data_IF_906312640094
#
_entry.id   IF_906312640094
#
_cell.length_a   1.000
_cell.length_b   1.000
_cell.length_c   1.000
_cell.angle_alpha   90.00
_cell.angle_beta   90.00
_cell.angle_gamma   90.00
#
_symmetry.space_group_name_H-M   'P 1'
#
loop_
_entity.id
_entity.type
_entity.pdbx_description
1 polymer ?
#
# COMPACT_ATOMS: atom_id res chain seq x y z
N UNK A 1 -12.00 15.52 -8.92
CA UNK A 1 -11.68 14.58 -9.97
C UNK A 1 -11.48 13.13 -9.08
N UNK A 2 -11.95 11.92 -8.92
CA UNK A 2 -11.77 10.81 -8.16
C UNK A 2 -10.67 10.46 -8.88
N UNK A 3 -10.81 9.93 -10.36
CA UNK A 3 -9.32 9.65 -11.07
C UNK A 3 -8.28 9.83 -10.61
N UNK A 4 -7.80 11.18 -10.25
CA UNK A 4 -6.57 11.59 -10.06
C UNK A 4 -6.61 12.16 -8.74
N UNK A 5 -7.81 11.66 -7.54
CA UNK A 5 -7.47 11.30 -5.86
C UNK A 5 -7.21 9.70 -5.74
N UNK A 6 -7.39 8.81 -6.63
CA UNK A 6 -7.15 7.45 -6.49
C UNK A 6 -5.45 7.66 -7.11
N UNK A 7 -5.32 7.68 -8.50
CA UNK A 7 -3.90 8.17 -8.97
C UNK A 7 -2.93 8.22 -8.28
N UNK A 8 -2.85 9.49 -7.04
CA UNK A 8 -2.19 10.29 -5.89
C UNK A 8 -2.48 9.58 -5.00
N UNK A 9 -3.30 8.78 -4.74
CA UNK A 9 -2.81 7.58 -3.36
C UNK A 9 -2.36 6.63 -3.69
N UNK A 10 -1.95 6.50 -5.15
CA UNK A 10 -1.02 5.20 -5.81
C UNK A 10 -0.06 5.46 -5.11
N UNK A 11 0.38 7.28 -5.43
CA UNK A 11 2.02 7.73 -5.09
C UNK A 11 2.36 7.30 -3.85
N UNK A 12 1.32 7.46 -2.80
CA UNK A 12 1.27 7.24 -1.53
C UNK A 12 1.70 6.03 -0.94
N UNK A 13 1.36 4.80 -1.74
CA UNK A 13 1.75 3.26 -1.28
C UNK A 13 2.13 2.87 -2.23
N UNK A 14 3.10 3.84 -3.35
CA UNK A 14 4.66 3.07 -3.52
C UNK A 14 5.98 3.90 -2.93
N UNK A 15 5.25 5.24 -2.08
CA UNK A 15 5.83 5.59 -0.77
C UNK A 15 6.54 4.45 0.17
N UNK A 16 5.78 3.80 0.49
CA UNK A 16 5.48 2.79 1.50
C UNK A 16 6.81 1.48 0.67
N UNK A 17 6.38 1.24 -0.16
CA UNK A 17 7.58 0.13 -0.82
C UNK A 17 8.71 0.98 -1.14
N UNK A 18 8.82 1.87 -1.29
CA UNK A 18 10.60 2.63 -1.58
C UNK A 18 11.01 3.00 -0.43
N UNK A 19 10.16 3.21 0.70
CA UNK A 19 10.71 2.77 2.10
C UNK A 19 11.27 1.50 2.55
N UNK A 20 10.60 0.82 2.36
CA UNK A 20 10.68 -0.67 2.70
C UNK A 20 11.86 -1.11 1.87
N UNK A 21 12.44 -1.04 0.77
CA UNK A 21 13.45 -1.50 -0.44
C UNK A 21 14.60 -0.76 0.80
N UNK A 22 14.43 0.37 0.69
CA UNK A 22 15.86 1.12 1.25
C UNK A 22 16.55 1.06 2.65
N UNK A 23 15.15 1.08 3.15
CA UNK A 23 15.81 0.84 5.00
C UNK A 23 16.83 -0.13 5.26
N UNK A 24 17.09 -0.80 4.24
CA UNK A 24 18.09 -2.00 4.60
C UNK A 24 19.85 -1.36 4.88
N UNK A 25 19.82 -0.34 3.62
CA UNK A 25 21.18 0.87 4.07
C UNK A 25 21.39 1.23 5.61
N UNK A 26 19.86 1.95 6.08
CA UNK A 26 19.96 2.02 7.75
C UNK A 26 20.19 1.08 8.89
N UNK A 27 19.73 0.28 8.60
CA UNK A 27 19.38 -0.58 9.23
C UNK A 27 20.66 -1.62 9.71
N UNK A 28 21.53 -2.08 8.15
CA UNK A 28 22.71 -2.58 8.32
C UNK A 28 23.62 -1.95 8.85
N UNK A 29 23.78 -0.33 8.60
CA UNK A 29 24.25 0.80 9.45
C UNK A 29 24.67 0.22 10.29
N UNK A 30 23.38 0.83 11.35
CA UNK A 30 23.50 1.27 12.82
C UNK A 30 23.58 -0.40 13.65
N UNK A 31 22.80 -1.32 13.32
CA UNK A 31 22.69 -2.33 14.21
C UNK A 31 22.83 -3.90 13.58
N UNK A 32 23.53 -3.86 12.40
CA UNK A 32 23.31 -5.03 11.70
C UNK A 32 22.45 -5.74 11.31
N UNK A 33 21.53 -5.37 11.21
CA UNK A 33 20.03 -6.28 11.76
C UNK A 33 19.55 -7.02 9.87
N UNK A 34 20.03 -7.72 9.49
CA UNK A 34 19.14 -8.37 8.38
C UNK A 34 17.82 -8.79 8.19
N UNK A 35 17.40 -9.43 9.70
CA UNK A 35 15.72 -9.89 9.65
C UNK A 35 15.16 -8.50 9.72
N UNK A 36 15.71 -7.07 10.40
CA UNK A 36 14.94 -5.99 10.06
C UNK A 36 15.02 -5.82 8.65
N UNK A 37 15.74 -5.99 7.93
CA UNK A 37 15.82 -5.30 6.43
C UNK A 37 14.66 -6.22 5.51
N UNK A 38 14.62 -7.75 5.58
CA UNK A 38 14.19 -8.80 5.20
C UNK A 38 12.67 -8.69 5.60
N UNK A 39 12.54 -7.56 6.68
CA UNK A 39 10.98 -7.62 7.28
C UNK A 39 10.30 -6.41 6.07
N UNK A 40 11.18 -5.34 5.95
CA UNK A 40 11.00 -4.06 5.39
C UNK A 40 10.79 -4.01 4.09
N UNK A 41 11.53 -5.28 3.02
CA UNK A 41 11.92 -5.58 1.76
C UNK A 41 10.86 -6.33 1.63
N UNK A 42 10.70 -7.27 2.19
CA UNK A 42 9.38 -8.23 2.18
C UNK A 42 7.79 -7.27 2.57
N UNK A 43 7.59 -6.38 3.46
CA UNK A 43 6.48 -6.01 3.66
C UNK A 43 6.59 -4.80 2.25
N UNK A 44 7.73 -4.35 1.55
CA UNK A 44 7.50 -3.49 0.08
C UNK A 44 7.01 -4.32 -0.95
N UNK A 45 7.29 -5.65 -0.93
CA UNK A 45 7.14 -6.43 -2.25
C UNK A 45 5.28 -7.02 -1.89
N UNK A 46 5.34 -7.36 -0.39
CA UNK A 46 3.58 -7.40 -0.37
C UNK A 46 2.96 -6.44 -0.30
N UNK A 47 3.39 -4.98 -0.41
CA UNK A 47 2.74 -3.80 -0.96
C UNK A 47 2.06 -3.43 -2.28
N UNK A 48 3.49 -3.91 -2.97
CA UNK A 48 3.59 -3.70 -4.36
C UNK A 48 2.21 -4.52 -4.81
N UNK A 49 2.51 -5.72 -4.14
CA UNK A 49 1.31 -6.99 -5.08
C UNK A 49 -0.07 -6.57 -4.41
N UNK A 50 -0.37 -6.35 -3.27
CA UNK A 50 -1.85 -6.09 -2.61
C UNK A 50 -2.30 -4.31 -3.05
N UNK A 51 -0.92 -3.56 -3.52
CA UNK A 51 -1.29 -2.04 -4.19
C UNK A 51 -1.78 -2.97 -5.73
N UNK A 52 -1.22 -3.39 -6.29
CA UNK A 52 -1.80 -3.73 -7.60
C UNK A 52 -3.21 -4.35 -7.42
N UNK A 53 -3.94 -5.24 -7.17
CA UNK A 53 -4.88 -5.59 -6.62
C UNK A 53 -6.33 -4.41 -5.92
N UNK A 54 -5.72 -3.47 -5.16
CA UNK A 54 -6.51 -2.58 -4.35
C UNK A 54 -6.53 -1.37 -5.36
N UNK A 55 -5.52 -1.10 -5.85
CA UNK A 55 -5.64 0.38 -7.02
C UNK A 55 -6.55 -0.81 -8.08
N UNK A 56 -6.19 -1.46 -8.86
CA UNK A 56 -6.94 -2.12 -10.05
C UNK A 56 -8.76 -2.21 -9.73
N UNK A 57 -8.89 -3.10 -8.82
CA UNK A 57 -10.27 -2.73 -8.16
C UNK A 57 -10.27 -1.40 -8.04
N UNK A 58 -10.38 -0.43 -7.62
CA UNK A 58 -10.53 1.01 -7.44
C UNK A 58 -11.02 2.13 -8.58
N UNK A 59 -9.50 1.63 -9.57
CA UNK A 59 -9.73 1.95 -11.20
C UNK A 59 -11.03 1.45 -11.64
N UNK A 60 -11.45 0.34 -11.52
CA UNK A 60 -12.47 -0.11 -12.10
C UNK A 60 -13.63 0.30 -11.79
N UNK A 61 -13.82 0.20 -10.19
CA UNK A 61 -14.90 0.94 -9.67
C UNK A 61 -15.06 2.50 -9.97
N UNK A 62 -14.07 3.28 -10.76
CA UNK A 62 -14.20 4.56 -11.13
C UNK A 62 -14.83 4.28 -12.43
N UNK A 63 -14.38 3.08 -12.96
CA UNK A 63 -14.41 3.27 -14.46
C UNK A 63 -15.98 2.46 -14.64
N UNK A 64 -16.87 1.68 -14.16
CA UNK A 64 -18.29 1.43 -13.96
C UNK A 64 -18.84 2.99 -13.29
N UNK A 65 -18.58 3.70 -12.19
CA UNK A 65 -19.25 5.14 -12.45
C UNK A 65 -19.26 6.23 -13.35
N UNK A 66 -18.32 5.86 -13.67
CA UNK A 66 -18.12 6.96 -15.10
C UNK A 66 -18.60 6.84 -16.58
N UNK A 67 -19.04 5.09 -16.34
CA UNK A 67 -20.00 4.34 -17.62
C UNK A 67 -21.01 4.74 -17.44
N UNK A 68 -21.63 5.19 -16.24
CA UNK A 68 -22.93 5.60 -15.97
C UNK A 68 -23.08 6.56 -16.15
N UNK A 69 -22.30 7.52 -15.03
CA UNK A 69 -22.53 9.22 -15.35
C UNK A 69 -21.66 9.90 -15.87
N UNK A 70 -20.91 9.55 -16.79
CA UNK A 70 -19.95 10.52 -18.01
C UNK A 70 -19.23 11.59 -17.17
N UNK A 71 -19.15 11.16 -16.05
CA UNK A 71 -18.32 12.18 -14.97
C UNK A 71 -17.58 11.86 -14.01
N UNK A 72 -16.65 12.46 -13.85
CA UNK A 72 -15.37 12.51 -12.58
C UNK A 72 -15.30 13.17 -11.54
N UNK A 73 -16.28 14.25 -11.22
CA UNK A 73 -15.97 15.15 -10.84
C UNK A 73 -16.99 14.71 -9.79
N UNK A 74 -15.92 14.52 -8.17
CA UNK A 74 -16.78 14.56 -6.87
C UNK A 74 -17.65 14.60 -6.21
N UNK A 75 -18.34 15.84 -7.01
CA UNK A 75 -19.29 16.84 -6.44
C UNK A 75 -20.77 16.23 -7.27
N UNK A 76 -20.47 15.27 -8.08
CA UNK A 76 -21.66 14.96 -9.20
C UNK A 76 -22.08 14.08 -9.11
N UNK A 77 -21.84 13.26 -7.81
CA UNK A 77 -22.02 11.92 -7.25
C UNK A 77 -22.65 12.53 -5.55
N UNK A 78 -23.12 11.58 -4.71
CA UNK A 78 -23.89 11.39 -4.21
C UNK A 78 -25.02 10.47 -3.48
N UNK A 79 -24.48 9.33 -2.49
CA UNK A 79 -25.30 8.51 -2.21
C UNK A 79 -25.62 7.38 -2.92
N UNK A 80 -24.57 6.45 -4.02
CA UNK A 80 -24.98 6.09 -4.50
C UNK A 80 -25.21 4.88 -3.51
N UNK A 81 -24.93 4.48 -2.42
CA UNK A 81 -25.67 3.31 -1.53
C UNK A 81 -26.77 3.46 -1.79
N UNK A 82 -27.90 4.10 -2.02
CA UNK A 82 -29.16 3.83 -2.51
C UNK A 82 -29.77 2.95 -3.47
N UNK A 83 -28.74 3.39 -4.41
CA UNK A 83 -29.42 2.79 -6.17
C UNK A 83 -28.43 1.78 -6.60
N UNK A 84 -26.82 1.50 -5.98
CA UNK A 84 -26.30 0.55 -6.02
C UNK A 84 -25.54 -0.15 -4.83
N UNK A 85 -26.42 -0.76 -4.13
CA UNK A 85 -25.88 -1.13 -2.66
C UNK A 85 -24.91 -1.66 -3.20
N UNK A 86 -24.60 -2.81 -3.83
CA UNK A 86 -23.59 -4.19 -4.43
C UNK A 86 -22.04 -3.64 -4.50
N UNK A 87 -22.39 -2.44 -5.85
CA UNK A 87 -21.53 -1.67 -6.00
C UNK A 87 -20.78 -1.24 -4.82
N UNK A 88 -21.81 -0.34 -4.01
CA UNK A 88 -21.26 0.42 -2.90
C UNK A 88 -20.03 -0.68 -1.87
N UNK A 89 -20.93 -1.52 -1.79
CA UNK A 89 -19.88 -2.58 -1.03
C UNK A 89 -18.46 -2.65 -1.20
N UNK A 90 -18.85 -2.84 -2.52
CA UNK A 90 -17.22 -3.09 -3.14
C UNK A 90 -16.35 -1.81 -2.81
N UNK A 91 -16.92 -0.69 -3.39
CA UNK A 91 -16.64 0.61 -3.44
C UNK A 91 -15.93 0.60 -2.01
N UNK A 92 -16.31 0.49 -1.18
CA UNK A 92 -16.40 0.97 0.32
C UNK A 92 -15.30 -0.28 0.80
N UNK A 93 -15.00 -1.55 0.74
CA UNK A 93 -14.35 -2.42 0.96
C UNK A 93 -13.00 -1.83 0.33
N UNK A 94 -12.94 -1.64 -0.78
CA UNK A 94 -12.04 -1.23 -1.75
C UNK A 94 -10.78 -0.10 -0.87
N UNK A 95 -11.98 0.74 -1.18
CA UNK A 95 -11.55 2.04 -0.08
C UNK A 95 -10.75 1.81 1.32
N UNK A 96 -11.05 0.91 1.93
CA UNK A 96 -10.90 0.48 3.31
C UNK A 96 -9.66 -0.26 2.84
N UNK A 97 -9.47 -0.91 2.15
CA UNK A 97 -8.54 -2.09 2.25
C UNK A 97 -7.21 -1.21 1.82
N UNK A 98 -7.23 0.05 0.83
CA UNK A 98 -6.65 1.62 0.55
C UNK A 98 -6.26 1.75 1.71
N UNK A 99 -7.23 2.23 2.71
CA UNK A 99 -6.48 2.89 4.07
C UNK A 99 -5.83 1.89 5.00
N UNK A 100 -5.14 0.89 4.60
CA UNK A 100 -4.83 -0.52 5.68
C UNK A 100 -5.68 -1.11 6.69
N UNK A 101 -6.88 -0.80 6.20
CA UNK A 101 -7.79 -1.44 7.16
C UNK A 101 -7.37 -3.44 7.39
N UNK A 102 -7.06 -3.25 9.15
CA UNK A 102 -6.52 -4.34 9.12
C UNK A 102 -7.66 -5.78 8.69
N UNK A 103 -7.00 -6.83 8.44
CA UNK A 103 -7.95 -8.10 7.50
C UNK A 103 -7.60 -7.93 5.71
N UNK A 104 -6.90 -7.01 5.53
CA UNK A 104 -6.85 -6.86 4.03
C UNK A 104 -5.45 -6.82 3.73
N UNK A 105 -4.86 -6.94 2.17
CA UNK A 105 -3.67 -7.33 1.88
C UNK A 105 -2.61 -6.06 2.56
N UNK A 106 -3.68 -4.98 1.87
CA UNK A 106 -2.95 -3.27 2.19
C UNK A 106 -2.11 -3.29 3.51
N UNK A 107 -3.00 -3.75 4.65
CA UNK A 107 -2.17 -3.29 6.00
C UNK A 107 -1.19 -4.59 6.44
N UNK A 108 -0.81 -5.20 5.16
CA UNK A 108 -0.31 -5.77 5.98
C UNK A 108 1.51 -5.69 5.40
N UNK A 109 1.38 -5.36 4.00
CA UNK A 109 2.67 -4.82 3.66
C UNK A 109 2.77 -3.74 4.60
N UNK A 110 1.97 -2.63 4.67
CA UNK A 110 2.49 -1.04 5.22
C UNK A 110 2.73 -0.81 6.41
N UNK A 111 2.21 -2.46 7.32
CA UNK A 111 2.39 -2.41 8.76
C UNK A 111 3.80 -3.02 9.24
N UNK A 112 4.27 -3.61 7.92
CA UNK A 112 5.60 -4.75 7.95
C UNK A 112 7.10 -3.33 7.78
N UNK A 113 6.64 -2.38 6.72
CA UNK A 113 7.33 -1.27 6.35
C UNK A 113 7.51 -0.67 7.61
N UNK A 114 6.11 -0.43 8.40
CA UNK A 114 5.72 0.37 9.24
C UNK A 114 7.00 0.12 10.68
N UNK A 115 7.11 -0.98 10.60
CA UNK A 115 7.78 -2.01 12.04
C UNK A 115 9.27 -1.99 11.70
N UNK A 116 9.68 -2.06 10.16
CA UNK A 116 11.05 -2.03 9.85
C UNK A 116 11.44 -0.45 9.79
N UNK A 117 10.80 0.12 9.76
CA UNK A 117 11.10 1.84 9.94
C UNK A 117 11.11 1.61 11.42
N UNK A 118 10.51 1.36 12.19
CA UNK A 118 10.78 1.46 13.70
C UNK A 118 12.00 1.16 14.21
N UNK A 119 12.75 0.11 13.68
CA UNK A 119 13.74 -0.75 14.27
C UNK A 119 14.90 -0.12 13.37
N UNK A 120 14.61 1.04 12.07
CA UNK A 120 16.00 1.79 11.59
C UNK A 120 15.75 3.03 12.27
N UNK A 121 14.64 3.96 12.36
CA UNK A 121 14.97 5.23 13.02
C UNK A 121 13.48 5.77 13.21
N UNK A 122 12.88 6.11 14.72
CA UNK A 122 11.77 6.58 14.96
C UNK A 122 10.87 7.80 14.22
N UNK A 123 11.90 8.62 13.67
CA UNK A 123 11.39 9.81 12.77
C UNK A 123 10.83 9.07 11.39
N UNK A 124 11.73 8.23 10.49
CA UNK A 124 10.95 6.98 9.57
C UNK A 124 9.72 6.30 9.74
N UNK A 125 9.36 6.02 11.04
CA UNK A 125 8.70 5.54 11.40
C UNK A 125 7.06 6.34 11.26
N UNK A 126 7.32 7.71 12.49
CA UNK A 126 6.53 8.74 12.36
C UNK A 126 6.19 9.23 11.06
N UNK A 127 6.98 9.46 9.98
CA UNK A 127 6.63 9.66 8.58
C UNK A 127 5.61 8.89 8.15
N UNK A 128 6.39 7.30 7.87
CA UNK A 128 5.42 6.67 7.26
C UNK A 128 3.80 6.42 7.74
N UNK A 129 3.91 6.20 9.33
CA UNK A 129 2.73 6.39 10.23
C UNK A 129 1.87 7.71 9.78
N UNK A 130 2.35 8.90 9.67
CA UNK A 130 1.57 10.26 8.83
C UNK A 130 0.95 9.70 7.79
N UNK A 131 1.65 9.49 7.26
CA UNK A 131 1.60 9.31 5.40
C UNK A 131 0.04 8.43 5.57
N UNK A 132 0.40 7.01 6.43
CA UNK A 132 -0.91 6.14 6.38
C UNK A 132 -2.46 6.77 6.86
N UNK A 133 -2.24 7.48 7.92
CA UNK A 133 -3.31 8.44 8.56
C UNK A 133 -3.27 9.24 7.16
N UNK A 134 -2.70 10.22 6.84
CA UNK A 134 -3.49 11.09 5.76
C UNK A 134 -4.29 9.87 4.27
N UNK A 135 -3.44 8.69 4.67
CA UNK A 135 -3.84 7.57 3.47
C UNK A 135 -5.37 7.42 3.67
N UNK A 136 -5.39 7.07 4.75
CA UNK A 136 -7.14 7.04 5.31
C UNK A 136 -7.75 7.74 5.13
N UNK A 137 -7.52 9.45 5.73
CA UNK A 137 -8.43 10.72 5.78
C UNK A 137 -8.58 10.63 4.13
N UNK A 138 -8.21 10.90 2.96
CA UNK A 138 -8.30 11.05 2.13
C UNK A 138 -9.65 10.04 1.18
N UNK A 139 -8.91 9.40 1.52
CA UNK A 139 -9.84 7.77 0.87
C UNK A 139 -11.12 7.61 1.75
N UNK A 140 -11.18 8.24 2.72
CA UNK A 140 -12.87 8.14 3.68
C UNK A 140 -13.24 9.63 3.52
N UNK A 141 -12.99 10.45 3.50
CA UNK A 141 -13.45 12.02 2.64
C UNK A 141 -14.28 11.48 1.32
N UNK A 142 -13.51 10.60 0.12
CA UNK A 142 -13.82 10.48 -1.34
C UNK A 142 -15.15 9.58 -0.98
N UNK A 143 -15.09 8.63 -0.13
CA UNK A 143 -16.20 7.72 0.29
C UNK A 143 -17.46 7.91 0.33
N UNK A 144 -17.53 8.99 1.88
CA UNK A 144 -18.34 9.69 2.40
C UNK A 144 -18.99 10.51 1.17
N UNK A 145 -18.47 11.16 0.59
CA UNK A 145 -19.21 12.16 -0.75
C UNK A 145 -19.47 11.44 -1.70
N UNK A 146 -18.86 10.18 -2.33
CA UNK A 146 -19.28 9.51 -3.58
C UNK A 146 -20.75 8.76 -3.23
N UNK A 147 -20.25 7.87 -2.12
CA UNK A 147 -20.96 6.44 -1.78
C UNK A 147 -22.10 6.92 -0.82
N UNK A 148 -21.87 7.77 0.44
CA UNK A 148 -22.51 7.67 1.36
C UNK A 148 -23.73 9.16 1.21
N UNK A 149 -24.49 9.21 2.31
CA UNK A 149 -25.48 10.54 2.08
C UNK A 149 -26.71 10.26 1.03
N UNK A 150 -27.82 10.90 1.24
CA UNK A 150 -28.67 11.10 0.30
C UNK A 150 -28.65 11.52 -1.08
N UNK A 151 -29.57 10.79 -2.01
CA UNK A 151 -29.44 10.76 -3.62
C UNK A 151 -29.33 12.25 -3.65
N UNK A 152 -28.35 12.72 -4.34
CA UNK A 152 -27.94 13.97 -4.65
C UNK A 152 -28.50 14.69 -5.98
N UNK A 153 -28.88 13.72 -6.73
CA UNK A 153 -29.49 14.19 -7.78
C UNK A 153 -29.89 12.81 -8.85
N UNK A 154 -30.65 13.83 -9.75
CA UNK A 154 -32.09 12.41 -10.71
C UNK A 154 -31.03 11.38 -11.25
N UNK A 155 -29.63 11.40 -11.95
CA UNK A 155 -28.84 11.16 -12.31
C UNK A 155 -28.32 9.90 -11.63
N UNK A 156 -28.21 9.88 -10.62
CA UNK A 156 -27.82 9.31 -9.32
C UNK A 156 -28.77 8.51 -9.28
N UNK A 157 -30.31 8.72 -9.20
CA UNK A 157 -31.27 8.40 -8.70
C UNK A 157 -31.64 7.03 -9.97
N UNK A 158 -31.42 7.08 -11.07
CA UNK A 158 -31.17 6.78 -12.36
C UNK A 158 -30.20 5.20 -12.34
N UNK A 159 -29.43 5.33 -11.47
CA UNK A 159 -28.16 4.52 -11.43
C UNK A 159 -28.98 2.82 -11.45
N UNK A 160 -28.55 2.12 -11.92
CA UNK A 160 -28.69 0.48 -12.24
C UNK A 160 -27.35 -0.17 -11.23
N UNK A 161 -27.45 -0.65 -10.51
CA UNK A 161 -26.53 -1.84 -9.81
C UNK A 161 -25.64 -2.16 -10.33
N UNK A 162 -24.43 -3.14 -9.99
CA UNK A 162 -23.53 -3.92 -11.02
C UNK A 162 -24.06 -5.19 -11.54
N UNK A 163 -24.00 -5.48 -12.89
CA UNK A 163 -24.56 -6.76 -13.49
C UNK A 163 -23.54 -7.59 -12.99
N UNK A 164 -23.93 -9.12 -13.90
CA UNK A 164 -22.78 -10.29 -13.04
C UNK A 164 -21.44 -9.94 -13.10
N UNK A 165 -21.09 -9.59 -14.78
CA UNK A 165 -19.57 -9.71 -15.06
C UNK A 165 -18.82 -8.82 -14.18
N UNK A 166 -19.55 -7.69 -13.91
CA UNK A 166 -18.71 -6.52 -12.46
C UNK A 166 -18.59 -6.97 -11.65
N UNK A 167 -20.09 -7.70 -11.02
CA UNK A 167 -19.65 -8.35 -9.67
C UNK A 167 -18.12 -9.39 -9.69
N UNK A 168 -18.75 -10.24 -10.52
CA UNK A 168 -17.31 -11.26 -10.93
C UNK A 168 -15.89 -11.00 -10.88
N UNK A 169 -16.02 -9.67 -11.28
CA UNK A 169 -14.70 -9.17 -11.47
C UNK A 169 -13.92 -9.02 -9.88
N UNK A 170 -14.82 -7.85 -9.34
CA UNK A 170 -15.06 -7.35 -7.80
C UNK A 170 -14.91 -8.47 -7.29
N UNK A 171 -15.47 -9.36 -7.56
CA UNK A 171 -15.49 -10.11 -6.16
C UNK A 171 -14.34 -11.31 -6.58
N UNK A 172 -13.81 -11.36 -7.60
CA UNK A 172 -12.30 -12.17 -7.77
C UNK A 172 -11.38 -11.34 -6.95
N UNK A 173 -11.05 -9.62 -7.11
CA UNK A 173 -10.01 -8.86 -6.94
C UNK A 173 -10.64 -8.68 -5.05
N UNK A 174 -11.64 -8.85 -4.70
CA UNK A 174 -11.87 -8.54 -3.18
C UNK A 174 -10.90 -9.83 -2.36
N UNK A 175 -11.36 -11.13 -3.11
CA UNK A 175 -11.25 -12.69 -2.52
C UNK A 175 -9.61 -12.54 -2.45
N UNK A 176 -8.85 -12.00 -3.67
CA UNK A 176 -7.29 -11.59 -3.53
C UNK A 176 -6.97 -10.88 -2.17
N UNK A 177 -7.50 -9.93 -1.90
CA UNK A 177 -7.39 -8.29 -0.92
C UNK A 177 -7.61 -8.97 0.24
N UNK A 178 -8.48 -10.24 0.43
CA UNK A 178 -8.91 -10.60 1.44
C UNK A 178 -7.92 -11.92 1.78
N UNK A 179 -8.15 -13.02 0.71
CA UNK A 179 -7.20 -14.31 0.89
C UNK A 179 -5.46 -13.52 1.46
N UNK A 180 -4.66 -12.95 0.96
CA UNK A 180 -3.46 -12.24 1.40
C UNK A 180 -3.54 -11.60 2.48
N UNK A 181 -4.54 -10.60 3.22
CA UNK A 181 -4.88 -10.03 4.13
C UNK A 181 -4.98 -10.86 5.41
N UNK A 182 -5.57 -12.04 5.46
CA UNK A 182 -6.10 -13.20 6.46
C UNK A 182 -4.63 -13.70 6.34
N UNK A 183 -4.56 -14.07 5.68
CA UNK A 183 -3.02 -15.47 5.30
C UNK A 183 -2.21 -15.11 4.30
N UNK A 184 -0.76 -14.00 4.67
CA UNK A 184 -0.14 -13.50 4.22
C UNK A 184 1.38 -14.77 4.10
N UNK A 185 1.14 -15.39 4.76
CA UNK A 185 2.66 -16.45 4.60
C UNK A 185 2.84 -17.31 3.23
N UNK A 186 1.95 -17.52 2.28
CA UNK A 186 2.64 -18.19 1.24
C UNK A 186 2.93 -17.02 0.17
N UNK A 187 3.08 -16.05 0.62
CA UNK A 187 3.31 -14.83 -0.44
C UNK A 187 4.67 -14.50 0.05
N UNK A 188 4.91 -14.28 1.46
CA UNK A 188 6.05 -13.76 2.31
C UNK A 188 6.85 -14.83 1.89
N UNK A 189 6.73 -16.33 1.94
CA UNK A 189 7.29 -17.71 1.85
C UNK A 189 7.76 -17.65 0.63
N UNK A 190 7.57 -17.39 -0.46
CA UNK A 190 7.80 -17.41 -1.60
C UNK A 190 8.78 -16.52 -2.29
N UNK A 191 8.68 -15.36 -1.67
CA UNK A 191 9.99 -14.04 -1.66
C UNK A 191 11.07 -14.51 -0.48
N UNK A 192 10.52 -14.86 0.39
CA UNK A 192 11.39 -14.90 1.50
C UNK A 192 12.97 -15.39 0.94
N UNK A 193 13.27 -16.23 0.52
CA UNK A 193 14.65 -17.23 -0.24
C UNK A 193 15.44 -16.17 -1.08
N UNK A 194 14.65 -15.50 -2.17
CA UNK A 194 15.20 -14.37 -2.97
C UNK A 194 15.40 -12.87 -2.24
N UNK A 195 14.40 -12.83 -1.45
CA UNK A 195 14.72 -11.13 -0.57
C UNK A 195 16.33 -11.33 0.14
N UNK A 196 16.35 -12.60 1.05
CA UNK A 196 17.60 -13.22 1.90
C UNK A 196 18.86 -12.96 1.11
N UNK A 197 18.59 -13.32 0.13
CA UNK A 197 19.71 -13.85 -1.22
C UNK A 197 20.21 -11.98 -1.22
N UNK A 198 19.29 -11.15 -1.76
CA UNK A 198 19.28 -10.12 -2.28
C UNK A 198 20.13 -8.85 -0.92
N UNK A 199 19.75 -9.48 0.41
CA UNK A 199 19.90 -8.56 1.19
C UNK A 199 21.22 -8.98 1.53
N UNK A 200 21.71 -10.36 1.37
CA UNK A 200 23.02 -10.75 1.72
C UNK A 200 23.96 -10.39 0.75
N UNK A 201 23.66 -10.12 -0.66
CA UNK A 201 24.60 -9.34 -1.88
C UNK A 201 24.55 -7.70 -1.51
N UNK A 202 23.57 -7.33 -0.68
CA UNK A 202 23.17 -5.18 -0.80
C UNK A 202 24.13 -4.83 0.81
N UNK A 203 24.29 -5.80 1.44
CA UNK A 203 25.03 -5.69 2.71
C UNK A 203 25.95 -5.57 2.49
N UNK A 204 26.85 -5.98 1.40
CA UNK A 204 28.45 -6.05 1.12
C UNK A 204 28.74 -4.64 0.95
N UNK A 205 29.36 -3.76 1.32
CA UNK A 205 30.37 -2.45 1.37
C UNK A 205 31.07 -2.58 -0.33
N UNK A 206 30.71 -2.10 -1.60
CA UNK A 206 31.65 -1.81 -2.04
C UNK A 206 32.71 -0.92 -2.12
N UNK A 207 32.72 -0.43 -1.06
CA UNK A 207 33.66 0.61 -0.80
C UNK A 207 35.18 0.15 -0.05
N UNK A 208 36.11 0.61 -0.58
CA UNK A 208 37.33 -0.41 0.16
C UNK A 208 37.59 -0.24 1.63
N UNK A 209 37.68 -1.00 2.43
CA UNK A 209 37.88 -0.99 4.02
C UNK A 209 39.37 -0.12 4.17
N UNK A 210 38.97 1.39 4.40
CA UNK A 210 40.47 2.29 4.62
C UNK A 210 41.19 1.68 5.82
N UNK A 211 42.08 1.05 5.38
CA UNK A 211 43.62 0.81 6.64
C UNK A 211 43.66 1.74 7.46
N UNK A 212 43.68 2.98 7.37
CA UNK A 212 43.59 4.04 7.83
C UNK A 212 44.75 3.92 9.44
N UNK A 213 44.11 2.67 9.81
CA UNK A 213 44.14 2.66 11.88
C UNK A 213 45.23 1.78 12.39
N UNK A 214 45.66 0.72 11.18
CA UNK A 214 46.07 -0.07 11.81
C UNK A 214 47.89 -0.10 11.41
N UNK A 215 48.25 1.04 9.95
CA UNK A 215 49.19 1.04 9.44
C UNK A 215 49.87 2.20 10.34
N UNK A 216 49.30 2.87 11.17
CA UNK A 216 49.78 4.03 11.96
C UNK A 216 50.40 3.56 13.20
N UNK A 217 50.12 2.60 13.76
CA UNK A 217 50.08 2.04 15.16
C UNK A 217 51.04 1.08 15.02
N UNK A 218 51.29 0.71 13.50
CA UNK A 218 52.78 -0.32 13.67
C UNK A 218 54.15 0.79 12.75
N UNK A 219 53.77 1.98 12.92
CA UNK A 219 54.66 2.69 12.57
C UNK A 219 55.49 3.65 13.71
N UNK A 220 54.43 3.80 14.87
CA UNK A 220 54.81 4.58 15.93
C UNK A 220 55.78 3.71 17.14
N UNK A 221 55.83 2.56 16.80
CA UNK A 221 57.13 1.54 17.81
C UNK A 221 58.41 1.63 16.91
N UNK A 222 59.23 2.29 18.34
CA UNK A 222 60.82 1.90 18.09
C UNK A 222 61.02 0.71 18.48
#
# INVERSE_FOLDING_TARGET
>A
DMKKLIAYSSIAHMGFVTLGIFLVFTLVDKNGSLQGAALGMEGGVVQMISHGFISGALFLCVGVLYDRMHSRQINDYGGVVNTMPVFAAFMVFFAMANAGLPGTSGFVGEFMVILASFKANFWFAFLAATTLILGAAYSLWMVKRVVFGDVANDNVQALEDINAREFVILATLAGAVLLFGLWPAPLIEVMHASVDNLLAHVSVSKLPVQETGVALLNAVQP
#
